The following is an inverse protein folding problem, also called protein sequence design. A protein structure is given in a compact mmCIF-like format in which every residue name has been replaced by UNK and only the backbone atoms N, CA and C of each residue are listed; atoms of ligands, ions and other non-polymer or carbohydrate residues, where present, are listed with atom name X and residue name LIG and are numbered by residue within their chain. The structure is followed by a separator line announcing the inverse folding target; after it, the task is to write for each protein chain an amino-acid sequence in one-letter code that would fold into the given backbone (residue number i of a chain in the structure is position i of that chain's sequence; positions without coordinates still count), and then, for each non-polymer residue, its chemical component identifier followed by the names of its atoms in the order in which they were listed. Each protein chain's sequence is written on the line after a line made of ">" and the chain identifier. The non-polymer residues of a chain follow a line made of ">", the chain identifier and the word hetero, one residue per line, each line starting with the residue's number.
data_IF_445997507881
#
_entry.id   IF_445997507881
#
_cell.length_a   1.000
_cell.length_b   1.000
_cell.length_c   1.000
_cell.angle_alpha   90.00
_cell.angle_beta   90.00
_cell.angle_gamma   90.00
#
_symmetry.space_group_name_H-M   'P 1'
#
loop_
_entity.id
_entity.type
_entity.pdbx_description
1 polymer ?
#
# COMPACT_ATOMS: atom_id res chain seq x y z
N UNK A 1 125.80 -169.46 10.55
CA UNK A 1 125.70 -169.35 12.05
C UNK A 1 127.17 -170.01 12.34
N UNK A 2 128.50 -169.20 13.09
CA UNK A 2 129.43 -170.28 13.42
C UNK A 2 129.39 -170.04 15.18
N UNK A 3 130.38 -170.86 15.58
CA UNK A 3 130.36 -170.56 17.25
C UNK A 3 130.07 -169.83 17.91
N UNK A 4 131.30 -168.89 17.07
CA UNK A 4 130.90 -167.46 17.81
C UNK A 4 129.81 -166.83 18.08
N UNK A 5 128.80 -167.17 16.56
CA UNK A 5 127.69 -166.18 16.61
C UNK A 5 126.79 -166.88 17.59
N UNK A 6 126.57 -167.90 17.36
CA UNK A 6 125.93 -169.27 18.11
C UNK A 6 125.78 -168.45 19.72
N UNK A 7 127.50 -168.25 20.37
CA UNK A 7 127.51 -167.46 21.95
C UNK A 7 126.80 -166.04 22.40
N UNK A 8 126.73 -165.27 20.89
CA UNK A 8 126.44 -163.84 21.17
C UNK A 8 124.98 -163.95 21.27
N UNK A 9 123.84 -164.93 20.50
CA UNK A 9 122.52 -165.00 20.52
C UNK A 9 122.31 -165.94 21.47
N UNK A 10 122.94 -166.82 21.88
CA UNK A 10 122.60 -166.94 23.57
C UNK A 10 123.29 -166.50 25.18
N UNK A 11 123.83 -165.73 24.57
CA UNK A 11 124.11 -164.71 25.59
C UNK A 11 122.96 -164.33 26.33
N UNK A 12 122.69 -164.99 27.67
CA UNK A 12 121.49 -164.05 28.39
C UNK A 12 121.37 -162.46 28.31
N UNK A 13 122.64 -161.71 28.55
CA UNK A 13 122.73 -160.21 28.20
C UNK A 13 122.32 -159.96 26.86
N UNK A 14 122.55 -160.82 25.59
CA UNK A 14 121.89 -160.18 24.59
C UNK A 14 120.52 -160.42 24.89
N UNK A 15 120.06 -161.44 24.73
CA UNK A 15 118.51 -161.70 24.87
C UNK A 15 117.74 -161.26 25.56
N UNK A 16 118.47 -160.26 26.85
CA UNK A 16 117.75 -159.17 27.96
C UNK A 16 117.56 -157.99 27.44
N UNK A 17 118.64 -157.19 26.47
CA UNK A 17 119.03 -155.89 25.37
C UNK A 17 118.01 -156.34 24.29
N UNK A 18 118.02 -157.72 23.58
CA UNK A 18 116.40 -157.58 22.72
C UNK A 18 115.00 -157.59 23.64
N UNK A 19 114.87 -158.34 24.29
CA UNK A 19 113.60 -158.27 25.15
C UNK A 19 113.48 -156.30 25.49
N UNK A 20 114.34 -155.78 26.17
CA UNK A 20 114.32 -154.33 26.40
C UNK A 20 114.43 -153.62 25.43
N UNK A 21 114.76 -153.75 24.38
CA UNK A 21 114.72 -152.74 23.08
C UNK A 21 113.61 -152.83 22.75
N UNK A 22 112.89 -154.11 22.53
CA UNK A 22 111.55 -154.94 21.98
C UNK A 22 110.35 -154.07 22.69
N UNK A 23 110.14 -153.88 24.28
CA UNK A 23 109.79 -153.71 25.25
C UNK A 23 109.68 -152.02 25.78
N UNK A 24 110.89 -151.63 25.47
CA UNK A 24 111.29 -150.07 24.96
C UNK A 24 110.09 -149.61 23.93
N UNK A 25 110.30 -150.15 22.65
CA UNK A 25 109.35 -149.83 21.51
C UNK A 25 108.05 -149.79 21.91
N UNK A 26 107.61 -150.97 22.37
CA UNK A 26 106.64 -150.86 22.81
C UNK A 26 105.66 -150.00 23.40
N UNK A 27 106.35 -150.11 24.78
CA UNK A 27 105.88 -148.61 25.27
C UNK A 27 106.45 -147.33 24.86
N UNK A 28 107.63 -146.89 23.50
CA UNK A 28 107.10 -145.82 23.08
C UNK A 28 106.30 -145.90 22.48
N UNK A 29 105.57 -146.89 21.60
CA UNK A 29 104.51 -146.62 20.30
C UNK A 29 103.13 -146.54 21.46
N UNK A 30 103.14 -146.97 22.25
CA UNK A 30 102.06 -146.98 23.45
C UNK A 30 101.72 -145.22 23.96
N UNK A 31 103.01 -145.00 23.92
CA UNK A 31 102.87 -143.55 24.69
C UNK A 31 102.65 -142.72 23.33
N UNK A 32 103.89 -142.62 21.72
CA UNK A 32 102.93 -142.21 21.01
C UNK A 32 101.48 -142.80 20.83
N UNK A 33 101.01 -142.87 20.89
CA UNK A 33 99.32 -143.50 20.46
C UNK A 33 98.52 -142.68 21.83
N UNK A 34 99.12 -143.02 22.39
CA UNK A 34 98.72 -142.05 23.89
C UNK A 34 98.57 -140.44 23.66
N UNK A 35 99.63 -140.14 23.20
CA UNK A 35 99.61 -138.74 22.75
C UNK A 35 99.13 -138.25 21.34
N UNK A 36 99.15 -138.90 20.50
CA UNK A 36 98.24 -138.60 19.08
C UNK A 36 96.68 -138.63 19.50
N UNK A 37 96.24 -139.69 20.46
CA UNK A 37 94.94 -139.81 20.56
C UNK A 37 94.62 -138.40 21.93
N UNK A 38 95.60 -137.89 22.76
CA UNK A 38 95.49 -136.89 23.19
C UNK A 38 95.29 -135.29 22.39
N UNK A 39 96.11 -135.28 21.25
CA UNK A 39 96.29 -134.23 20.87
C UNK A 39 95.08 -134.26 19.81
N UNK A 40 94.28 -135.11 19.22
CA UNK A 40 92.96 -135.15 18.35
C UNK A 40 92.01 -135.04 19.59
N UNK A 41 91.75 -135.35 20.57
CA UNK A 41 90.74 -134.59 21.44
C UNK A 41 90.74 -133.20 21.52
N UNK A 42 92.16 -132.78 21.87
CA UNK A 42 92.58 -131.40 22.05
C UNK A 42 91.54 -130.64 20.33
N UNK A 43 92.60 -131.10 19.80
CA UNK A 43 91.89 -130.48 18.39
C UNK A 43 90.56 -130.82 18.05
N UNK A 44 89.48 -131.67 18.49
CA UNK A 44 88.44 -131.82 18.59
C UNK A 44 87.54 -131.19 19.81
N UNK A 45 87.94 -130.73 20.96
CA UNK A 45 87.83 -129.87 21.41
C UNK A 45 87.94 -128.21 21.13
N UNK A 46 88.92 -128.21 20.72
CA UNK A 46 88.82 -126.88 19.64
C UNK A 46 88.23 -126.14 18.85
N UNK A 47 87.59 -127.23 17.90
CA UNK A 47 86.97 -127.48 16.41
C UNK A 47 85.66 -127.27 16.99
N UNK A 48 85.46 -128.10 18.62
CA UNK A 48 84.06 -127.44 18.63
C UNK A 48 83.67 -126.25 19.76
N UNK A 49 85.03 -125.33 19.95
CA UNK A 49 84.39 -124.42 20.68
C UNK A 49 84.51 -123.63 19.43
N UNK A 50 85.97 -123.54 18.82
CA UNK A 50 85.15 -122.64 17.71
C UNK A 50 84.12 -122.40 16.86
N UNK A 51 83.37 -123.76 16.51
CA UNK A 51 82.48 -123.81 15.84
C UNK A 51 81.29 -123.14 16.72
N UNK A 52 81.23 -122.95 18.12
CA UNK A 52 80.43 -122.45 19.08
C UNK A 52 80.42 -120.69 19.03
N UNK A 53 81.71 -120.38 18.57
CA UNK A 53 81.77 -119.12 18.99
C UNK A 53 81.70 -118.64 17.14
N UNK A 54 81.61 -119.27 16.53
CA UNK A 54 81.28 -118.94 14.97
C UNK A 54 79.65 -119.17 14.84
N UNK A 55 79.19 -119.89 15.33
CA UNK A 55 77.28 -119.79 15.90
C UNK A 55 77.23 -118.87 16.60
N UNK A 56 77.72 -118.51 17.69
CA UNK A 56 77.39 -117.45 18.70
C UNK A 56 77.60 -116.20 17.85
N UNK A 57 78.93 -115.82 17.42
CA UNK A 57 78.88 -114.33 16.50
C UNK A 57 78.17 -114.37 15.80
N UNK A 58 77.62 -115.20 14.13
CA UNK A 58 76.66 -115.34 13.64
C UNK A 58 75.15 -114.87 14.27
N UNK A 59 74.70 -115.27 14.94
CA UNK A 59 73.73 -114.82 15.87
C UNK A 59 73.83 -113.38 16.21
N UNK A 60 75.15 -113.25 16.97
CA UNK A 60 75.29 -111.79 17.18
C UNK A 60 74.65 -110.86 16.31
N UNK A 61 75.65 -110.84 15.35
CA UNK A 61 75.60 -110.28 14.10
C UNK A 61 74.16 -110.53 13.25
N UNK A 62 73.26 -111.43 13.40
CA UNK A 62 72.06 -111.41 12.87
C UNK A 62 71.01 -110.54 13.78
N UNK A 63 71.13 -110.64 15.26
CA UNK A 63 70.33 -109.59 16.09
C UNK A 63 70.88 -108.19 15.83
N UNK A 64 72.06 -107.74 16.08
CA UNK A 64 72.51 -106.50 15.68
C UNK A 64 72.06 -105.93 13.97
N UNK A 65 72.06 -106.87 13.09
CA UNK A 65 71.37 -106.43 11.86
C UNK A 65 69.79 -106.24 12.56
N UNK A 66 69.49 -107.29 12.73
CA UNK A 66 67.91 -106.73 12.92
C UNK A 66 67.10 -105.70 13.91
N UNK A 67 68.12 -105.46 15.11
CA UNK A 67 68.01 -104.34 15.81
C UNK A 67 68.43 -102.99 14.93
N UNK A 68 69.13 -102.73 14.13
CA UNK A 68 69.43 -101.95 13.59
C UNK A 68 68.03 -101.43 12.19
N UNK A 69 67.67 -102.39 11.33
CA UNK A 69 66.60 -102.45 10.71
C UNK A 69 64.98 -101.84 11.42
N UNK A 70 64.97 -102.37 13.16
CA UNK A 70 63.97 -102.17 13.73
C UNK A 70 64.01 -100.09 14.37
N UNK A 71 66.11 -99.86 14.31
CA UNK A 71 66.33 -98.40 14.83
C UNK A 71 65.93 -97.91 13.30
N UNK A 72 66.29 -98.32 12.53
CA UNK A 72 66.01 -97.28 11.14
C UNK A 72 64.43 -97.67 11.00
N UNK A 73 63.29 -98.33 10.69
CA UNK A 73 62.51 -98.07 10.71
C UNK A 73 61.81 -96.93 11.48
N UNK A 74 62.16 -97.25 13.06
CA UNK A 74 61.73 -96.38 13.84
C UNK A 74 61.43 -95.00 13.55
N UNK A 75 63.04 -94.84 13.62
CA UNK A 75 63.81 -93.18 13.04
C UNK A 75 62.85 -92.76 11.81
N UNK A 76 62.87 -93.34 10.67
CA UNK A 76 61.75 -93.10 9.45
C UNK A 76 60.37 -92.99 9.33
N UNK A 77 59.86 -93.34 10.55
CA UNK A 77 58.61 -93.58 10.94
C UNK A 77 58.66 -92.21 11.82
N UNK A 78 59.69 -91.66 12.63
CA UNK A 78 59.32 -90.42 13.70
C UNK A 78 59.39 -89.07 12.84
N UNK A 79 60.89 -89.46 11.58
CA UNK A 79 60.81 -87.88 10.40
C UNK A 79 59.07 -88.19 9.60
N UNK A 80 58.49 -89.00 9.24
CA UNK A 80 57.49 -89.14 8.35
C UNK A 80 56.44 -87.74 9.41
N UNK A 81 56.42 -88.83 10.60
CA UNK A 81 55.36 -88.20 11.60
C UNK A 81 56.11 -86.49 11.79
N UNK A 82 56.94 -86.32 11.99
CA UNK A 82 57.67 -84.73 12.37
C UNK A 82 57.20 -83.99 11.07
N UNK A 83 57.50 -84.75 9.82
CA UNK A 83 57.10 -84.08 8.62
C UNK A 83 55.70 -83.70 7.94
N UNK A 84 55.06 -84.47 8.71
CA UNK A 84 53.08 -84.38 8.34
C UNK A 84 52.73 -83.41 9.14
N UNK A 85 53.31 -83.31 10.68
CA UNK A 85 52.97 -82.19 11.68
C UNK A 85 53.48 -80.93 11.28
N UNK A 86 54.60 -80.80 10.48
CA UNK A 86 55.33 -79.46 10.08
C UNK A 86 54.39 -79.07 8.98
N UNK A 87 54.02 -79.89 7.91
CA UNK A 87 52.74 -79.39 7.14
C UNK A 87 51.88 -78.97 7.26
N UNK A 88 51.02 -79.89 8.15
CA UNK A 88 49.78 -79.66 8.93
C UNK A 88 50.43 -77.63 9.59
N UNK A 89 51.12 -77.98 10.58
CA UNK A 89 51.26 -76.51 11.38
C UNK A 89 51.48 -75.43 10.64
N UNK A 90 52.23 -75.40 9.66
CA UNK A 90 52.35 -74.36 9.03
C UNK A 90 51.25 -74.35 7.92
N UNK A 91 50.13 -75.33 7.47
CA UNK A 91 49.13 -75.27 6.67
C UNK A 91 47.83 -74.31 7.50
N UNK A 92 47.96 -74.72 9.14
CA UNK A 92 47.01 -74.23 10.25
C UNK A 92 47.27 -72.85 10.56
N UNK A 93 48.82 -72.33 10.60
CA UNK A 93 49.31 -71.03 10.74
C UNK A 93 49.14 -69.98 10.04
N UNK A 94 49.05 -70.42 8.41
CA UNK A 94 48.53 -70.15 7.18
C UNK A 94 47.58 -69.31 6.87
N UNK A 95 46.21 -70.70 7.68
CA UNK A 95 45.03 -70.25 7.12
C UNK A 95 44.71 -69.48 8.75
N UNK A 96 45.36 -69.57 10.04
CA UNK A 96 44.88 -67.91 11.19
C UNK A 96 45.20 -66.79 10.62
N UNK A 97 46.63 -66.86 9.76
CA UNK A 97 47.17 -65.88 9.46
C UNK A 97 46.32 -64.80 8.26
N UNK A 98 45.82 -65.76 7.70
CA UNK A 98 44.92 -65.38 6.33
C UNK A 98 43.49 -65.15 6.67
N UNK A 99 42.77 -65.78 7.85
CA UNK A 99 41.56 -65.10 8.69
C UNK A 99 41.68 -63.83 9.34
N UNK A 100 42.72 -63.43 10.11
CA UNK A 100 43.46 -62.87 10.84
C UNK A 100 43.35 -61.40 9.62
N UNK A 101 44.00 -61.56 8.89
CA UNK A 101 44.15 -60.12 7.85
C UNK A 101 43.10 -59.88 7.22
N UNK A 102 42.37 -60.85 6.93
CA UNK A 102 40.64 -60.73 6.56
C UNK A 102 39.93 -60.03 7.57
N UNK A 103 39.82 -60.17 9.10
CA UNK A 103 39.30 -59.76 9.72
C UNK A 103 39.70 -58.20 9.84
N UNK A 104 40.80 -57.72 9.57
CA UNK A 104 41.57 -56.91 10.31
C UNK A 104 41.49 -55.98 8.95
N UNK A 105 41.47 -56.29 7.95
CA UNK A 105 40.82 -55.60 6.05
C UNK A 105 39.23 -54.97 6.36
N UNK A 106 38.69 -56.29 7.32
CA UNK A 106 37.18 -55.93 6.92
C UNK A 106 36.91 -54.66 8.65
N UNK A 107 37.47 -55.22 9.51
CA UNK A 107 37.35 -53.81 10.72
C UNK A 107 38.08 -52.56 9.80
N UNK A 108 39.56 -52.58 9.36
CA UNK A 108 39.41 -50.66 8.92
C UNK A 108 38.81 -50.51 7.79
N UNK A 109 37.89 -51.32 6.47
CA UNK A 109 36.88 -50.97 6.12
C UNK A 109 35.46 -50.48 6.53
N UNK A 110 35.39 -51.17 7.75
CA UNK A 110 33.83 -50.38 7.99
C UNK A 110 34.50 -49.04 9.36
N UNK A 111 36.00 -49.43 9.98
CA UNK A 111 35.95 -48.07 10.35
C UNK A 111 36.01 -46.80 9.70
N UNK A 112 36.47 -46.83 8.02
CA UNK A 112 36.22 -45.84 6.86
C UNK A 112 34.74 -45.45 7.11
N UNK A 113 34.03 -46.15 6.81
CA UNK A 113 32.42 -46.08 6.46
C UNK A 113 31.87 -45.39 7.25
N UNK A 114 32.04 -45.70 8.81
CA UNK A 114 31.40 -45.31 10.04
C UNK A 114 31.91 -44.00 9.97
N UNK A 115 33.22 -43.42 9.51
CA UNK A 115 33.92 -41.62 9.58
C UNK A 115 33.64 -41.06 8.28
N UNK A 116 33.01 -41.86 7.19
CA UNK A 116 32.44 -40.87 6.15
C UNK A 116 30.51 -40.98 6.41
N UNK A 117 29.93 -41.28 7.30
CA UNK A 117 28.96 -41.32 7.52
C UNK A 117 29.19 -40.31 9.08
N UNK A 118 29.96 -40.52 9.78
CA UNK A 118 29.88 -38.96 10.26
C UNK A 118 30.01 -38.01 10.15
N UNK A 119 30.88 -38.10 9.17
CA UNK A 119 31.20 -36.88 8.28
C UNK A 119 29.89 -36.20 7.43
N UNK A 120 29.09 -36.90 6.69
CA UNK A 120 27.54 -36.93 6.09
C UNK A 120 26.65 -36.32 7.19
N UNK A 121 26.89 -36.83 8.33
CA UNK A 121 25.77 -37.02 9.28
C UNK A 121 26.26 -34.85 9.93
N UNK A 122 28.14 -34.70 9.97
CA UNK A 122 28.04 -33.08 10.69
C UNK A 122 27.62 -32.17 9.35
N UNK A 123 27.80 -33.03 8.42
CA UNK A 123 27.47 -32.11 7.17
C UNK A 123 26.23 -31.43 7.26
N UNK A 124 25.13 -32.83 7.36
CA UNK A 124 23.52 -32.46 7.36
C UNK A 124 23.36 -31.57 8.69
N UNK A 125 24.32 -31.51 9.99
CA UNK A 125 23.79 -31.08 11.48
C UNK A 125 24.15 -28.82 11.16
N UNK A 126 25.49 -29.24 10.18
CA UNK A 126 25.51 -28.05 9.93
C UNK A 126 24.22 -27.25 9.01
N UNK A 127 24.03 -28.46 7.81
CA UNK A 127 23.10 -27.25 7.10
C UNK A 127 21.22 -27.32 7.61
N UNK A 128 21.25 -28.14 8.86
CA UNK A 128 19.77 -27.95 9.48
C UNK A 128 19.87 -26.77 10.29
N UNK A 129 21.58 -26.55 10.93
CA UNK A 129 21.46 -25.07 11.66
C UNK A 129 21.77 -23.76 11.02
N UNK A 130 22.01 -24.44 9.48
CA UNK A 130 21.46 -22.57 8.81
C UNK A 130 20.25 -23.15 8.41
N UNK A 131 19.15 -23.50 7.97
CA UNK A 131 18.39 -23.37 7.64
C UNK A 131 17.53 -23.28 9.03
N UNK A 132 17.68 -22.99 10.54
CA UNK A 132 17.45 -22.92 11.41
C UNK A 132 17.25 -21.29 11.62
N UNK A 133 18.53 -21.03 11.16
CA UNK A 133 18.83 -19.35 11.27
C UNK A 133 18.15 -18.98 10.52
N UNK A 134 18.15 -19.16 9.19
CA UNK A 134 17.39 -18.26 7.59
C UNK A 134 15.95 -18.51 8.07
N UNK A 135 15.27 -19.59 9.08
CA UNK A 135 13.74 -19.88 8.97
C UNK A 135 13.84 -18.64 10.19
N UNK A 136 14.62 -18.43 11.41
CA UNK A 136 14.04 -17.49 12.44
C UNK A 136 14.57 -15.88 11.24
N UNK A 137 15.28 -15.94 10.71
CA UNK A 137 15.41 -14.53 9.71
C UNK A 137 14.22 -14.31 9.04
N UNK A 138 13.73 -15.14 8.10
CA UNK A 138 12.12 -15.11 7.22
C UNK A 138 11.34 -15.11 8.39
N UNK A 139 11.82 -15.03 9.62
CA UNK A 139 10.15 -14.97 10.80
C UNK A 139 10.49 -13.97 11.37
N UNK A 140 11.50 -13.27 11.63
CA UNK A 140 11.59 -11.83 11.84
C UNK A 140 11.22 -10.97 10.71
N UNK A 141 11.83 -11.08 9.90
CA UNK A 141 11.40 -10.47 8.71
C UNK A 141 9.65 -10.15 8.57
N UNK A 142 8.88 -11.30 8.66
CA UNK A 142 7.86 -11.53 8.62
C UNK A 142 7.09 -10.86 9.80
N UNK A 143 7.31 -10.67 10.87
CA UNK A 143 6.49 -9.73 11.89
C UNK A 143 6.89 -8.76 11.42
N UNK A 144 8.10 -7.79 10.97
CA UNK A 144 8.08 -6.59 10.61
C UNK A 144 7.10 -5.88 9.48
N UNK A 145 7.16 -7.19 8.61
CA UNK A 145 6.40 -6.76 7.50
C UNK A 145 4.78 -6.56 8.33
N UNK A 146 4.38 -7.46 9.41
CA UNK A 146 3.15 -7.53 10.02
C UNK A 146 2.70 -6.37 10.65
N UNK A 147 3.70 -5.80 11.45
CA UNK A 147 3.77 -4.49 12.44
C UNK A 147 3.33 -3.18 11.35
N UNK A 148 4.71 -3.09 9.87
CA UNK A 148 4.06 -2.38 8.96
C UNK A 148 2.67 -2.37 8.28
N UNK A 149 2.22 -3.71 7.99
CA UNK A 149 0.87 -3.51 7.75
C UNK A 149 -0.27 -3.25 8.26
N UNK A 150 -0.04 -3.13 9.69
CA UNK A 150 -1.06 -3.54 10.68
C UNK A 150 -0.96 -1.38 10.89
N UNK A 151 0.47 -0.76 10.62
CA UNK A 151 0.69 0.58 10.75
C UNK A 151 -0.38 1.63 9.30
N UNK A 152 0.03 0.96 8.35
CA UNK A 152 -0.52 1.40 7.34
C UNK A 152 -1.83 1.15 6.91
N UNK A 153 -2.48 -0.08 7.76
CA UNK A 153 -4.18 0.01 7.72
C UNK A 153 -5.06 1.00 9.09
N UNK A 154 -4.15 1.50 10.08
CA UNK A 154 -4.28 2.62 10.80
C UNK A 154 -4.25 3.74 9.97
N UNK A 155 -3.12 3.90 9.46
CA UNK A 155 -3.14 5.50 8.26
C UNK A 155 -4.48 5.30 7.60
N UNK A 156 -4.41 4.56 7.05
CA UNK A 156 -5.68 4.20 5.89
C UNK A 156 -7.25 4.62 6.46
N UNK A 157 -7.36 3.58 8.04
CA UNK A 157 -8.10 3.95 8.73
C UNK A 157 -8.65 5.34 9.03
N UNK A 158 -7.70 6.45 9.27
CA UNK A 158 -7.32 7.86 9.80
C UNK A 158 -7.64 9.11 8.69
N UNK A 159 -6.93 8.43 7.40
CA UNK A 159 -7.67 8.95 5.85
C UNK A 159 -9.00 9.03 5.67
N UNK A 160 -9.66 7.40 6.04
CA UNK A 160 -10.86 7.96 5.48
C UNK A 160 -11.89 8.42 6.08
N UNK A 161 -11.63 8.83 8.14
CA UNK A 161 -12.20 9.65 8.75
C UNK A 161 -12.08 10.70 8.68
N UNK A 162 -10.78 11.68 7.99
CA UNK A 162 -10.61 12.55 7.73
C UNK A 162 -11.11 13.03 6.47
N UNK A 163 -11.42 12.00 5.42
CA UNK A 163 -12.39 12.48 3.76
C UNK A 163 -13.38 12.56 4.53
N UNK A 164 -14.46 11.65 5.02
CA UNK A 164 -15.82 11.70 5.51
C UNK A 164 -16.07 13.11 6.15
N UNK A 165 -15.08 13.40 7.12
CA UNK A 165 -14.95 15.20 7.45
C UNK A 165 -15.44 16.17 6.53
N UNK A 166 -13.95 16.03 5.28
CA UNK A 166 -14.06 16.73 4.67
C UNK A 166 -15.47 16.74 3.42
N UNK A 167 -15.92 15.84 3.40
CA UNK A 167 -16.98 15.47 2.62
C UNK A 167 -18.29 16.12 3.28
N UNK A 168 -18.66 15.80 4.75
CA UNK A 168 -19.46 16.74 5.41
C UNK A 168 -18.94 18.43 5.58
N UNK A 169 -17.80 18.50 5.54
CA UNK A 169 -17.98 19.58 5.75
C UNK A 169 -17.94 20.37 4.26
N UNK A 170 -17.93 19.89 3.48
CA UNK A 170 -18.23 20.28 1.83
C UNK A 170 -19.38 20.30 1.24
N UNK A 171 -20.01 19.09 2.10
CA UNK A 171 -21.96 19.21 1.65
C UNK A 171 -22.17 20.27 2.55
N UNK A 172 -22.04 20.89 4.09
CA UNK A 172 -22.60 21.85 4.17
C UNK A 172 -22.07 23.44 3.00
N UNK A 173 -20.81 23.76 2.92
CA UNK A 173 -20.44 24.76 2.55
C UNK A 173 -21.53 24.37 0.84
N UNK A 174 -21.66 23.68 0.18
CA UNK A 174 -22.53 24.00 -0.89
C UNK A 174 -23.82 24.48 -0.66
N UNK A 175 -24.57 23.91 0.62
CA UNK A 175 -25.75 24.21 1.48
C UNK A 175 -26.16 25.82 1.49
N UNK A 176 -24.62 25.81 2.32
CA UNK A 176 -24.27 27.91 2.48
C UNK A 176 -24.51 28.36 1.29
N UNK A 177 -23.76 28.03 -0.01
CA UNK A 177 -23.98 28.20 -0.79
C UNK A 177 -25.18 28.44 -1.82
N UNK A 178 -25.89 27.66 -1.44
CA UNK A 178 -27.12 27.52 -2.45
C UNK A 178 -28.46 28.34 -1.89
N UNK A 179 -28.59 28.63 -0.20
CA UNK A 179 -28.81 29.88 0.66
C UNK A 179 -28.91 31.10 0.26
N UNK A 180 -27.58 31.09 0.29
CA UNK A 180 -26.47 32.57 -0.27
C UNK A 180 -27.15 33.08 -1.70
N UNK A 181 -27.38 32.52 -2.63
CA UNK A 181 -27.98 32.30 -3.94
C UNK A 181 -29.15 32.89 -3.60
N UNK A 182 -30.22 31.89 -2.94
CA UNK A 182 -31.44 32.66 -2.82
C UNK A 182 -31.91 33.43 -1.93
N UNK A 183 -31.23 34.02 -1.04
CA UNK A 183 -31.16 35.23 -0.12
C UNK A 183 -30.74 36.47 -1.62
N UNK A 184 -29.65 36.43 -1.83
CA UNK A 184 -29.24 37.30 -3.04
C UNK A 184 -30.32 37.73 -4.38
N UNK A 185 -31.07 36.24 -4.17
CA UNK A 185 -31.91 36.27 -5.55
C UNK A 185 -33.29 37.05 -4.70
N UNK A 186 -33.80 37.31 -3.62
CA UNK A 186 -34.35 37.42 -3.31
C UNK A 186 -34.50 38.84 -3.10
N UNK A 187 -33.16 39.93 -2.60
CA UNK A 187 -32.29 41.07 -2.19
C UNK A 187 -32.68 41.59 -3.64
N UNK A 188 -32.37 40.78 -4.51
CA UNK A 188 -32.20 41.49 -6.52
C UNK A 188 -33.88 42.02 -6.61
N UNK A 189 -34.64 40.81 -6.43
CA UNK A 189 -35.97 41.13 -6.13
C UNK A 189 -36.80 42.11 -5.50
N UNK A 190 -36.62 42.65 -4.58
CA UNK A 190 -36.74 43.49 -3.57
C UNK A 190 -35.93 44.84 -4.10
N UNK A 191 -34.84 44.67 -4.28
CA UNK A 191 -34.51 46.31 -4.90
C UNK A 191 -35.27 46.02 -6.22
N UNK A 192 -35.57 45.23 -7.55
CA UNK A 192 -36.36 46.22 -8.39
C UNK A 192 -37.55 46.51 -8.25
N UNK A 193 -38.42 45.80 -7.32
CA UNK A 193 -39.39 46.48 -6.46
C UNK A 193 -39.34 47.80 -5.96
N UNK A 194 -38.38 48.15 -5.19
CA UNK A 194 -38.05 49.62 -4.69
C UNK A 194 -37.65 50.55 -5.77
N UNK A 195 -37.15 49.96 -6.57
CA UNK A 195 -36.93 50.76 -8.00
C UNK A 195 -38.26 50.63 -8.63
N UNK A 196 -38.91 50.23 -8.73
CA UNK A 196 -39.92 50.22 -9.74
C UNK A 196 -41.03 51.23 -9.02
N UNK A 197 -41.16 51.22 -7.89
CA UNK A 197 -42.00 52.12 -6.27
C UNK A 197 -41.31 53.77 -6.36
N UNK A 198 -39.87 53.55 -6.34
CA UNK A 198 -39.39 55.04 -6.50
C UNK A 198 -39.85 55.97 -8.51
N UNK A 199 -39.72 55.14 -9.31
CA UNK A 199 -40.43 55.34 -10.58
C UNK A 199 -41.57 55.88 -10.94
N UNK A 200 -42.61 55.16 -9.91
CA UNK A 200 -44.11 55.43 -9.59
C UNK A 200 -44.05 56.03 -8.99
N UNK A 201 -43.38 56.98 -7.67
CA UNK A 201 -43.37 58.19 -7.09
C UNK A 201 -42.98 59.21 -7.76
N UNK A 202 -41.85 59.05 -8.35
CA UNK A 202 -41.45 60.25 -9.15
C UNK A 202 -42.63 60.61 -10.53
N UNK A 203 -43.39 59.81 -10.90
CA UNK A 203 -43.93 60.11 -11.71
C UNK A 203 -45.41 60.65 -11.45
N UNK A 204 -45.84 60.16 -10.53
CA UNK A 204 -47.18 60.54 -9.26
C UNK A 204 -46.55 62.06 -8.82
N UNK A 205 -45.28 62.49 -8.12
CA UNK A 205 -44.81 64.10 -7.89
C UNK A 205 -44.84 64.56 -9.44
N UNK A 206 -44.44 64.01 -10.56
CA UNK A 206 -44.77 65.05 -11.72
C UNK A 206 -45.84 65.35 -11.72
N UNK A 207 -46.47 64.04 -11.75
CA UNK A 207 -47.99 64.63 -12.38
C UNK A 207 -48.66 65.53 -10.75
N UNK A 208 -48.21 65.74 -10.09
CA UNK A 208 -48.92 66.60 -8.71
C UNK A 208 -48.47 68.12 -8.95
N UNK A 209 -47.01 68.35 -9.93
CA UNK A 209 -46.52 69.85 -9.75
C UNK A 209 -46.89 69.80 -10.81
N UNK A 210 -47.65 69.11 -12.03
CA UNK A 210 -48.26 69.91 -13.04
C UNK A 210 -49.85 69.91 -12.55
N UNK A 211 -50.36 69.81 -11.85
CA UNK A 211 -51.55 69.89 -11.21
C UNK A 211 -51.41 70.96 -10.11
N UNK A 212 -50.33 71.25 -9.62
CA UNK A 212 -50.24 72.74 -9.24
C UNK A 212 -49.91 73.57 -9.86
N UNK A 213 -49.46 73.40 -10.99
CA UNK A 213 -48.90 74.85 -11.97
C UNK A 213 -50.44 75.25 -12.67
N UNK A 214 -51.10 74.07 -13.03
CA UNK A 214 -52.38 74.00 -13.06
C UNK A 214 -53.74 74.95 -12.82
N UNK A 215 -53.35 74.79 -11.35
CA UNK A 215 -54.43 75.28 -10.20
C UNK A 215 -53.47 76.54 -10.12
N UNK A 216 -52.20 76.58 -10.14
CA UNK A 216 -51.79 78.41 -9.84
C UNK A 216 -52.02 79.29 -11.33
N UNK A 217 -52.55 78.61 -12.29
CA UNK A 217 -52.53 79.10 -13.62
C UNK A 217 -54.21 79.85 -13.27
N UNK A 218 -55.06 78.96 -12.85
CA UNK A 218 -56.43 78.94 -12.45
C UNK A 218 -56.55 80.24 -11.51
N UNK A 219 -55.85 80.21 -10.58
CA UNK A 219 -56.09 81.10 -9.38
C UNK A 219 -55.37 82.51 -9.79
N UNK A 220 -54.92 82.69 -10.59
CA UNK A 220 -54.29 83.63 -11.33
C UNK A 220 -55.16 84.26 -12.18
N UNK A 221 -55.87 83.34 -13.10
CA UNK A 221 -57.34 84.15 -13.95
C UNK A 221 -57.91 84.17 -13.15
N UNK A 222 -58.56 83.40 -11.98
CA UNK A 222 -59.66 84.02 -10.77
C UNK A 222 -59.36 85.54 -10.15
N UNK A 223 -58.17 85.39 -9.87
CA UNK A 223 -57.62 86.61 -9.39
C UNK A 223 -58.04 88.07 -9.79
N UNK A 224 -57.61 87.96 -11.29
CA UNK A 224 -57.86 89.05 -12.01
C UNK A 224 -59.22 89.37 -12.76
N UNK A 225 -60.28 88.24 -13.09
CA UNK A 225 -61.58 88.34 -12.89
C UNK A 225 -61.62 88.86 -11.52
N UNK A 226 -61.91 88.60 -10.33
CA UNK A 226 -62.05 89.37 -9.28
C UNK A 226 -61.88 90.83 -9.23
N UNK A 227 -60.53 91.23 -9.57
CA UNK A 227 -59.85 92.65 -9.69
C UNK A 227 -60.92 93.35 -10.27
N UNK A 228 -61.31 92.57 -11.99
CA UNK A 228 -62.43 93.46 -12.72
C UNK A 228 -63.45 93.73 -12.19
N UNK A 229 -63.98 92.65 -11.45
CA UNK A 229 -65.34 92.28 -11.57
C UNK A 229 -65.86 93.90 -9.80
N UNK A 230 -64.38 93.92 -9.17
CA UNK A 230 -64.36 95.01 -8.15
C UNK A 230 -64.08 96.21 -8.75
N UNK A 231 -63.46 96.71 -10.08
CA UNK A 231 -63.11 97.83 -10.68
C UNK A 231 -64.66 98.30 -10.88
N UNK A 232 -64.95 97.42 -11.47
CA UNK A 232 -66.54 97.63 -12.18
C UNK A 232 -67.61 98.13 -11.32
N UNK A 233 -67.37 97.40 -10.12
CA UNK A 233 -68.45 97.96 -9.14
C UNK A 233 -68.29 99.04 -8.15
N UNK A 234 -67.17 99.11 -8.22
CA UNK A 234 -66.38 100.86 -8.11
C UNK A 234 -66.69 102.13 -8.74
N UNK A 235 -66.92 101.59 -10.04
CA UNK A 235 -67.46 102.42 -11.18
C UNK A 235 -68.70 102.88 -11.17
N UNK A 236 -69.59 102.03 -11.10
CA UNK A 236 -70.95 101.77 -10.82
C UNK A 236 -71.43 102.69 -9.77
N UNK A 237 -70.64 102.47 -8.67
CA UNK A 237 -71.02 102.75 -7.26
C UNK A 237 -70.29 104.55 -7.46
N UNK A 238 -69.48 104.63 -7.68
CA UNK A 238 -68.88 106.33 -7.98
C UNK A 238 -70.14 107.14 -9.34
N UNK A 239 -69.98 106.55 -10.44
CA UNK A 239 -71.10 107.10 -11.19
C UNK A 239 -72.36 107.38 -10.96
N UNK A 240 -73.33 106.48 -9.91
CA UNK A 240 -74.46 106.88 -9.56
C UNK A 240 -74.58 107.63 -9.06
N UNK A 241 -74.14 108.64 -7.73
CA UNK A 241 -74.27 109.50 -7.27
C UNK A 241 -73.80 110.82 -8.24
N UNK A 242 -72.94 110.77 -9.03
CA UNK A 242 -72.40 111.71 -9.90
C UNK A 242 -73.88 111.72 -11.22
N UNK A 243 -74.05 110.55 -11.92
CA UNK A 243 -75.32 111.23 -12.77
C UNK A 243 -76.63 111.51 -12.38
N UNK A 244 -77.08 110.98 -11.49
CA UNK A 244 -78.14 111.26 -10.22
C UNK A 244 -77.86 112.91 -10.06
N UNK A 245 -76.84 113.44 -9.32
CA UNK A 245 -77.04 115.31 -9.31
C UNK A 245 -76.50 115.95 -10.95
N UNK A 246 -75.47 115.11 -11.96
CA UNK A 246 -75.65 115.81 -13.14
C UNK A 246 -77.56 115.65 -13.65
N UNK A 247 -78.07 114.76 -13.58
CA UNK A 247 -79.51 114.93 -14.01
C UNK A 247 -80.41 115.96 -13.01
N UNK A 248 -79.94 115.86 -12.09
CA UNK A 248 -80.69 117.25 -11.17
C UNK A 248 -80.30 118.80 -11.22
N UNK A 249 -78.97 118.82 -11.83
CA UNK A 249 -78.54 120.05 -12.43
C UNK A 249 -79.09 120.57 -13.89
N UNK A 250 -78.87 119.12 -14.35
CA UNK A 250 -79.70 119.44 -15.75
C UNK A 250 -81.33 119.76 -15.84
N UNK A 251 -82.15 119.03 -14.54
CA UNK A 251 -83.12 119.05 -14.17
C UNK A 251 -83.82 120.57 -14.10
N UNK A 252 -82.47 121.14 -13.25
CA UNK A 252 -82.78 122.61 -12.48
C UNK A 252 -82.72 123.56 -14.19
N UNK A 253 -81.56 123.25 -14.10
CA UNK A 253 -81.01 124.55 -15.26
C UNK A 253 -82.38 124.32 -16.47
N UNK A 254 -82.67 123.05 -16.77
CA UNK A 254 -83.78 123.38 -17.54
C UNK A 254 -85.20 123.99 -16.99
N UNK A 255 -85.51 123.67 -15.93
CA UNK A 255 -86.89 123.92 -15.28
C UNK A 255 -86.76 125.64 -15.06
N UNK A 256 -85.46 126.60 -15.00
CA UNK A 256 -85.11 127.62 -14.81
C UNK A 256 -85.70 128.46 -16.77
N UNK A 257 -85.74 127.91 -17.53
CA UNK A 257 -86.15 128.29 -19.31
C UNK A 257 -87.53 128.37 -18.81
N UNK A 258 -88.35 127.62 -18.06
CA UNK A 258 -89.84 127.42 -18.57
C UNK A 258 -90.51 126.36 -19.17
N UNK A 259 -89.81 125.28 -19.39
CA UNK A 259 -90.31 124.26 -20.61
C UNK A 259 -90.48 123.11 -19.66
N UNK A 260 -91.05 122.07 -19.82
CA UNK A 260 -91.96 120.89 -19.48
C UNK A 260 -90.16 120.17 -19.34
N UNK A 261 -90.28 118.91 -18.26
CA UNK A 261 -88.75 117.89 -17.94
C UNK A 261 -88.57 117.39 -19.24
N UNK A 262 -87.59 117.70 -19.51
CA UNK A 262 -86.15 117.17 -20.62
C UNK A 262 -85.85 115.70 -20.33
N UNK A 263 -86.17 115.53 -19.01
CA UNK A 263 -85.01 113.95 -19.04
C UNK A 263 -85.74 112.84 -19.71
N UNK A 264 -86.74 112.97 -20.21
CA UNK A 264 -87.21 111.70 -21.32
C UNK A 264 -87.50 112.32 -22.55
N UNK A 265 -86.67 113.08 -23.17
CA UNK A 265 -86.44 113.52 -24.18
C UNK A 265 -85.94 112.62 -24.77
N UNK A 266 -86.02 111.95 -26.05
CA UNK A 266 -84.82 111.14 -26.88
C UNK A 266 -83.88 111.95 -27.78
N UNK A 267 -82.49 111.83 -27.29
CA UNK A 267 -81.52 112.46 -28.59
C UNK A 267 -81.07 111.85 -29.70
N UNK A 268 -81.38 112.87 -30.59
CA UNK A 268 -81.29 112.24 -32.05
C UNK A 268 -80.09 111.87 -32.26
N UNK A 269 -79.04 112.17 -31.16
CA UNK A 269 -77.43 111.90 -31.74
C UNK A 269 -76.27 110.94 -31.08
N UNK A 270 -77.34 110.16 -30.30
CA UNK A 270 -77.09 109.07 -29.34
C UNK A 270 -78.03 108.15 -29.41
N UNK A 271 -77.19 106.84 -29.56
CA UNK A 271 -78.46 105.39 -29.44
C UNK A 271 -77.55 104.25 -28.41
N UNK A 272 -78.79 103.72 -28.39
CA UNK A 272 -78.02 102.22 -27.76
C UNK A 272 -77.94 101.33 -29.02
N UNK A 273 -77.50 100.09 -28.40
CA UNK A 273 -76.57 99.33 -29.33
C UNK A 273 -77.90 98.43 -30.34
N UNK A 274 -79.26 98.44 -30.00
CA UNK A 274 -80.31 98.01 -30.73
C UNK A 274 -81.00 99.35 -31.71
N UNK A 275 -80.23 99.96 -31.57
CA UNK A 275 -80.71 101.21 -32.51
C UNK A 275 -81.91 102.24 -32.00
N UNK A 276 -82.17 101.78 -30.30
CA UNK A 276 -83.23 103.48 -30.20
C UNK A 276 -82.82 104.41 -29.66
N UNK A 277 -82.98 105.37 -30.28
CA UNK A 277 -82.60 106.92 -29.44
C UNK A 277 -82.78 106.58 -28.08
N UNK A 278 -81.21 107.45 -27.28
CA UNK A 278 -81.10 107.52 -26.00
C UNK A 278 -82.04 108.67 -25.24
N UNK A 279 -82.98 108.49 -24.13
CA UNK A 279 -83.30 109.56 -23.49
C UNK A 279 -82.04 110.68 -22.73
N UNK A 280 -82.59 111.77 -22.63
CA UNK A 280 -81.17 112.35 -22.08
C UNK A 280 -80.73 111.76 -20.64
N UNK A 281 -82.21 111.22 -20.06
CA UNK A 281 -82.08 110.47 -19.27
C UNK A 281 -80.70 109.53 -18.82
N UNK A 282 -80.66 108.64 -19.74
CA UNK A 282 -79.69 107.26 -20.73
C UNK A 282 -78.67 107.84 -20.86
N UNK A 283 -78.54 109.22 -21.38
CA UNK A 283 -77.30 109.08 -22.32
C UNK A 283 -76.59 110.12 -20.81
N UNK A 284 -77.02 110.60 -20.10
CA UNK A 284 -76.34 111.24 -18.26
C UNK A 284 -76.10 109.81 -17.95
N UNK A 285 -76.63 109.22 -17.74
CA UNK A 285 -76.05 107.89 -16.67
C UNK A 285 -74.88 106.78 -17.54
N UNK A 286 -75.31 106.59 -18.65
CA UNK A 286 -73.96 105.72 -19.61
C UNK A 286 -72.48 106.64 -19.89
N UNK A 287 -73.13 108.21 -20.15
CA UNK A 287 -71.63 109.10 -20.05
C UNK A 287 -71.22 109.37 -18.74
N UNK A 288 -71.59 109.00 -17.92
CA UNK A 288 -71.04 109.30 -16.83
C UNK A 288 -70.36 107.82 -16.18
N UNK A 289 -71.13 106.71 -16.43
CA UNK A 289 -70.75 105.13 -16.31
C UNK A 289 -69.45 104.89 -17.21
N UNK A 290 -69.65 105.41 -18.16
CA UNK A 290 -68.48 105.51 -19.01
C UNK A 290 -67.22 105.79 -18.99
N UNK A 291 -67.52 107.11 -18.47
CA UNK A 291 -66.38 108.16 -17.89
C UNK A 291 -65.52 107.74 -16.61
N UNK A 292 -66.37 107.18 -15.63
CA UNK A 292 -65.68 106.66 -14.56
C UNK A 292 -64.90 105.05 -14.90
N UNK A 293 -65.38 103.95 -15.93
CA UNK A 293 -64.96 103.10 -16.16
C UNK A 293 -64.03 103.00 -16.63
N UNK A 294 -63.77 104.39 -18.21
CA UNK A 294 -62.68 104.43 -18.78
C UNK A 294 -61.56 104.88 -17.85
N UNK A 295 -61.60 105.80 -16.82
CA UNK A 295 -60.60 106.62 -15.80
C UNK A 295 -60.29 105.79 -15.28
N UNK A 296 -60.86 104.29 -15.13
CA UNK A 296 -60.59 103.00 -14.18
C UNK A 296 -59.50 101.98 -15.05
N UNK A 297 -59.37 102.71 -15.92
CA UNK A 297 -58.61 101.55 -16.64
C UNK A 297 -59.55 100.12 -16.79
N UNK A 298 -60.70 100.40 -16.98
CA UNK A 298 -62.02 98.99 -17.02
C UNK A 298 -61.26 98.42 -18.52
N UNK A 299 -60.71 96.88 -18.79
CA UNK A 299 -60.67 96.72 -20.01
C UNK A 299 -62.50 96.80 -20.61
N UNK A 300 -62.13 97.58 -22.44
CA UNK A 300 -63.34 97.29 -23.41
C UNK A 300 -64.33 96.59 -23.22
N UNK A 301 -64.40 95.49 -23.37
CA UNK A 301 -64.92 94.33 -23.41
C UNK A 301 -66.02 94.38 -21.84
N UNK A 302 -65.80 94.93 -20.79
CA UNK A 302 -66.22 94.76 -20.11
C UNK A 302 -67.22 96.21 -19.98
N UNK A 303 -66.71 97.40 -20.32
CA UNK A 303 -67.39 98.39 -20.35
C UNK A 303 -68.23 98.44 -21.35
N UNK A 304 -68.48 97.52 -22.30
CA UNK A 304 -69.00 97.00 -23.60
C UNK A 304 -70.39 96.39 -23.14
N UNK A 305 -70.08 95.61 -22.05
CA UNK A 305 -71.41 94.35 -21.01
C UNK A 305 -72.00 95.78 -20.67
N UNK A 306 -71.71 96.92 -19.94
CA UNK A 306 -72.43 97.80 -18.78
C UNK A 306 -72.95 99.10 -19.56
N UNK A 307 -72.29 99.15 -21.02
CA UNK A 307 -73.03 100.31 -21.22
C UNK A 307 -73.24 100.00 -22.77
N UNK A 308 -74.18 99.51 -23.29
CA UNK A 308 -74.57 98.92 -24.72
C UNK A 308 -75.37 100.18 -25.41
N UNK A 309 -74.18 101.03 -25.68
CA UNK A 309 -74.45 102.03 -26.42
C UNK A 309 -73.80 102.36 -27.94
N UNK A 310 -74.37 102.28 -28.86
CA UNK A 310 -73.80 102.76 -30.29
C UNK A 310 -73.06 103.38 -30.55
N UNK A 311 -71.62 103.38 -31.24
CA UNK A 311 -70.47 104.56 -31.35
C UNK A 311 -69.84 104.54 -30.64
N UNK A 312 -69.49 103.54 -29.66
CA UNK A 312 -68.67 104.20 -28.58
C UNK A 312 -67.61 104.77 -28.56
N UNK A 313 -67.07 104.69 -29.36
CA UNK A 313 -65.77 106.00 -29.38
C UNK A 313 -65.59 107.26 -29.23
N UNK A 314 -66.81 108.14 -30.08
CA UNK A 314 -66.82 109.18 -29.96
C UNK A 314 -68.32 109.54 -29.15
N UNK A 315 -68.59 108.15 -28.23
CA UNK A 315 -70.24 108.61 -27.55
C UNK A 315 -69.80 109.56 -26.61
N UNK A 316 -68.45 109.60 -26.06
CA UNK A 316 -68.46 110.98 -24.98
C UNK A 316 -68.28 112.27 -25.94
N UNK A 317 -67.84 112.51 -26.52
CA UNK A 317 -67.30 113.81 -27.49
C UNK A 317 -68.30 113.83 -28.65
N UNK A 318 -68.74 113.57 -28.72
CA UNK A 318 -70.10 113.50 -29.70
C UNK A 318 -71.35 114.74 -28.90
N UNK A 319 -71.01 115.94 -29.90
CA UNK A 319 -72.35 117.10 -29.59
C UNK A 319 -73.79 116.38 -29.41
N UNK A 320 -74.43 116.80 -27.88
CA UNK A 320 -75.61 116.07 -27.58
C UNK A 320 -76.25 117.01 -28.63
N UNK A 321 -77.38 116.52 -29.33
CA UNK A 321 -78.58 117.25 -29.62
C UNK A 321 -79.97 116.80 -29.15
N UNK A 322 -80.84 117.52 -29.00
CA UNK A 322 -82.06 117.42 -27.77
C UNK A 322 -83.16 118.14 -28.89
#
# INVERSE_FOLDING_TARGET
>A
MGPEELAIITNPQFINATFQAGENWYHGMVAQAREAARLSQERNSFVEANNHLVAVNSQLIAQGRQQNEKWKAFANDLVKQHDEYAVLAKRLLDEKTAALRSEVFAGCAMERQLNEEKARSAEKDVGISQLQNDLSGVRGTLAATQESLTYERQNVAALQAENEKLRAALSAAESDRHRLHEDNAAFLSAADYFEQKCKDLESDLERSQQALQEEEAQNLTLSQDFQNANLVNEALSSASPLALSLMEQTRGLWAAQGKPSMMENYLASHCRTDGQPLTVREYLWFATLMREMVARNIPDHLISAHCPVAERDDFLTRPVAI
#
